data_IF_500250764512
#
_entry.id   IF_500250764512
#
_cell.length_a   1.000
_cell.length_b   1.000
_cell.length_c   1.000
_cell.angle_alpha   90.00
_cell.angle_beta   90.00
_cell.angle_gamma   90.00
#
_symmetry.space_group_name_H-M   'P 1'
#
loop_
_entity.id
_entity.type
_entity.pdbx_description
1 polymer ?
#
# COMPACT_ATOMS: atom_id res chain seq x y z
N UNK A 1 7.02 9.03 -21.50
CA UNK A 1 6.49 7.89 -22.26
C UNK A 1 5.62 7.36 -21.48
N UNK A 2 4.39 7.48 -21.65
CA UNK A 2 3.32 6.26 -20.55
C UNK A 2 2.87 5.41 -21.49
N UNK A 3 2.35 4.39 -20.60
CA UNK A 3 1.89 3.25 -21.63
C UNK A 3 0.96 2.85 -20.41
N UNK A 4 -1.05 2.91 -20.65
CA UNK A 4 -1.51 2.26 -19.54
C UNK A 4 -2.75 1.67 -20.52
N UNK A 5 -2.55 0.20 -19.79
CA UNK A 5 -3.10 -0.96 -20.18
C UNK A 5 -4.48 -1.32 -19.29
N UNK A 6 -5.97 -1.06 -20.14
CA UNK A 6 -7.20 -1.39 -19.00
C UNK A 6 -7.78 -2.10 -19.57
N UNK A 7 -8.13 -2.80 -18.64
CA UNK A 7 -9.08 -3.98 -19.23
C UNK A 7 -8.21 -5.29 -19.55
N UNK A 8 -6.62 -5.57 -19.00
CA UNK A 8 -6.23 -6.58 -19.50
C UNK A 8 -6.72 -8.03 -18.98
N UNK A 9 -7.15 -8.92 -20.06
CA UNK A 9 -7.20 -10.73 -19.59
C UNK A 9 -6.19 -11.22 -19.11
N UNK A 10 -5.73 -11.63 -17.99
CA UNK A 10 -4.76 -12.11 -17.61
C UNK A 10 -4.48 -13.68 -18.46
N UNK A 11 -5.47 -14.11 -19.01
CA UNK A 11 -5.79 -15.26 -19.50
C UNK A 11 -4.54 -15.73 -20.58
N UNK A 12 -4.61 -14.45 -21.51
CA UNK A 12 -4.13 -14.58 -22.25
C UNK A 12 -2.60 -14.47 -22.53
N UNK A 13 -1.99 -13.95 -21.35
CA UNK A 13 -0.61 -13.75 -20.73
C UNK A 13 -0.25 -15.05 -19.87
N UNK A 14 -0.89 -15.92 -20.04
CA UNK A 14 -0.71 -17.09 -19.32
C UNK A 14 -0.35 -18.13 -19.92
N UNK A 15 0.93 -18.76 -19.99
CA UNK A 15 1.15 -20.00 -21.01
C UNK A 15 0.36 -21.17 -20.70
N UNK A 16 -0.28 -21.78 -21.80
CA UNK A 16 -1.35 -22.53 -21.41
C UNK A 16 -1.02 -23.70 -21.58
N UNK A 17 0.64 -23.73 -22.12
CA UNK A 17 1.46 -25.07 -22.65
C UNK A 17 2.28 -25.62 -21.09
N UNK A 18 2.11 -24.87 -20.15
CA UNK A 18 2.56 -25.26 -18.76
C UNK A 18 2.25 -26.24 -18.56
N UNK A 19 3.51 -27.56 -18.00
CA UNK A 19 2.55 -28.88 -17.73
C UNK A 19 2.87 -29.20 -16.25
N UNK A 20 3.21 -27.97 -15.23
CA UNK A 20 2.56 -27.84 -14.21
C UNK A 20 1.93 -26.60 -13.40
N UNK A 21 0.16 -26.91 -13.17
CA UNK A 21 -0.38 -26.22 -12.89
C UNK A 21 -0.35 -25.02 -11.94
N UNK A 22 0.96 -24.56 -11.07
CA UNK A 22 1.43 -24.13 -9.90
C UNK A 22 2.90 -23.45 -10.89
N UNK A 23 3.00 -23.06 -12.54
CA UNK A 23 3.87 -22.37 -13.12
C UNK A 23 3.36 -21.60 -14.22
N UNK A 24 2.00 -21.31 -14.23
CA UNK A 24 1.14 -21.04 -14.65
C UNK A 24 1.97 -19.19 -14.97
N UNK A 25 2.97 -18.93 -15.65
CA UNK A 25 2.81 -17.21 -15.48
C UNK A 25 2.11 -16.49 -16.51
N UNK A 26 2.15 -15.22 -16.11
CA UNK A 26 1.53 -14.41 -17.25
C UNK A 26 3.02 -13.06 -17.24
N UNK A 27 2.98 -13.43 -18.36
CA UNK A 27 4.69 -12.05 -18.42
C UNK A 27 4.14 -11.02 -19.29
N UNK A 28 4.68 -9.68 -18.79
CA UNK A 28 4.39 -8.51 -19.66
C UNK A 28 5.44 -8.82 -20.91
N UNK A 29 4.45 -7.90 -22.28
CA UNK A 29 4.86 -8.05 -23.64
C UNK A 29 6.50 -6.78 -23.38
N UNK A 30 7.13 -7.14 -24.21
CA UNK A 30 8.30 -6.55 -24.41
C UNK A 30 8.43 -5.08 -24.54
N UNK A 31 8.40 -4.29 -23.36
CA UNK A 31 8.55 -2.86 -23.48
C UNK A 31 9.02 -1.85 -23.74
N UNK A 32 8.45 -0.68 -24.35
CA UNK A 32 9.36 0.09 -24.75
C UNK A 32 10.39 0.68 -23.96
N UNK A 33 11.97 0.66 -24.33
CA UNK A 33 12.94 1.01 -23.13
C UNK A 33 13.10 2.36 -22.85
N UNK A 34 12.56 3.36 -23.13
CA UNK A 34 12.40 4.88 -22.94
C UNK A 34 10.67 5.07 -22.01
N UNK A 35 9.97 4.30 -21.24
CA UNK A 35 9.09 4.23 -20.71
C UNK A 35 9.23 4.19 -19.41
N UNK A 36 8.33 5.41 -19.31
CA UNK A 36 8.49 6.02 -17.83
C UNK A 36 7.72 6.09 -16.85
N UNK A 37 5.97 5.26 -17.69
CA UNK A 37 5.25 5.04 -16.57
C UNK A 37 4.37 4.22 -17.01
N UNK A 38 3.79 2.98 -16.31
CA UNK A 38 3.32 1.71 -16.63
C UNK A 38 2.06 1.87 -15.40
N UNK A 39 0.99 1.52 -16.20
CA UNK A 39 -0.02 1.18 -15.32
C UNK A 39 -0.72 0.43 -16.26
N UNK A 40 -1.13 -0.91 -15.45
CA UNK A 40 -1.70 -2.22 -15.79
C UNK A 40 -3.05 -2.33 -14.91
N UNK A 41 -4.19 -2.82 -15.63
CA UNK A 41 -5.56 -3.32 -14.53
C UNK A 41 -6.02 -4.03 -15.38
N UNK A 42 -6.21 -5.24 -14.72
CA UNK A 42 -6.75 -6.80 -15.11
C UNK A 42 -8.12 -6.66 -14.98
N UNK A 43 -9.14 -6.95 -15.74
CA UNK A 43 -10.47 -6.80 -15.51
C UNK A 43 -10.59 -8.29 -15.32
N UNK A 44 -10.35 -9.21 -15.78
CA UNK A 44 -10.26 -10.59 -14.81
C UNK A 44 -8.86 -11.46 -14.76
N UNK A 45 -9.26 -12.18 -13.66
CA UNK A 45 -8.29 -13.46 -13.67
C UNK A 45 -8.94 -14.70 -13.46
N UNK A 46 -8.60 -15.72 -13.79
CA UNK A 46 -9.14 -17.13 -14.03
C UNK A 46 -8.84 -17.92 -12.85
N UNK A 47 -9.07 -18.95 -12.21
CA UNK A 47 -8.22 -20.02 -11.20
C UNK A 47 -6.87 -20.26 -11.50
N UNK A 48 -6.64 -20.44 -13.28
CA UNK A 48 -5.93 -20.72 -13.26
C UNK A 48 -4.15 -20.10 -13.76
N UNK A 49 -4.09 -19.13 -13.09
CA UNK A 49 -2.92 -17.93 -13.64
C UNK A 49 -2.52 -17.96 -12.15
N UNK A 50 -1.55 -18.83 -11.38
CA UNK A 50 -0.98 -18.40 -9.98
C UNK A 50 -0.21 -17.78 -10.20
N UNK A 51 0.87 -16.92 -11.04
CA UNK A 51 1.70 -16.20 -10.69
C UNK A 51 1.92 -14.94 -11.86
N UNK A 52 1.97 -13.70 -11.47
CA UNK A 52 1.73 -12.47 -12.09
C UNK A 52 3.36 -12.28 -12.51
N UNK A 53 4.21 -12.56 -13.64
CA UNK A 53 5.80 -11.91 -13.69
C UNK A 53 5.67 -10.82 -14.23
N UNK A 54 6.57 -9.93 -13.84
CA UNK A 54 6.44 -8.45 -14.78
C UNK A 54 7.79 -8.67 -15.60
N UNK A 55 8.38 -9.00 -16.25
CA UNK A 55 9.29 -9.73 -16.84
C UNK A 55 10.48 -8.81 -16.61
N UNK A 56 11.47 -8.16 -17.31
CA UNK A 56 12.30 -7.35 -17.33
C UNK A 56 11.49 -6.11 -17.53
N UNK A 57 11.34 -5.26 -16.72
CA UNK A 57 10.91 -3.87 -16.47
C UNK A 57 11.62 -3.19 -17.41
N UNK A 58 11.68 -1.88 -18.15
CA UNK A 58 12.72 -0.76 -18.78
C UNK A 58 13.12 -0.41 -17.66
N UNK A 59 14.62 -0.11 -18.07
CA UNK A 59 15.30 0.99 -16.71
C UNK A 59 15.05 2.05 -16.36
N UNK A 60 14.44 2.67 -17.64
CA UNK A 60 13.69 4.26 -17.34
C UNK A 60 12.57 4.12 -16.53
N UNK A 61 11.69 3.16 -16.42
CA UNK A 61 10.43 3.20 -15.64
C UNK A 61 10.54 3.82 -14.51
N UNK A 62 9.76 5.34 -13.99
CA UNK A 62 9.88 5.73 -12.69
C UNK A 62 8.08 5.33 -12.01
N UNK A 63 7.50 4.75 -12.58
CA UNK A 63 5.78 4.81 -11.98
C UNK A 63 5.84 3.37 -12.67
N UNK A 64 5.50 2.57 -11.47
CA UNK A 64 4.66 1.56 -11.80
C UNK A 64 3.25 1.36 -10.97
N UNK A 65 1.91 1.13 -11.44
CA UNK A 65 0.74 0.76 -10.84
C UNK A 65 0.06 -0.29 -11.72
N UNK A 66 -0.13 -1.70 -11.05
CA UNK A 66 -0.67 -2.53 -10.85
C UNK A 66 -2.16 -2.81 -10.32
N UNK A 67 -3.30 -2.72 -10.93
CA UNK A 67 -4.35 -3.22 -10.37
C UNK A 67 -4.79 -4.78 -10.66
N UNK A 68 -5.19 -5.23 -9.61
CA UNK A 68 -5.53 -6.78 -10.05
C UNK A 68 -6.91 -6.55 -9.49
N UNK A 69 -8.26 -6.97 -10.12
CA UNK A 69 -9.56 -7.39 -9.66
C UNK A 69 -9.60 -7.92 -8.38
N UNK A 70 -10.75 -7.72 -7.43
CA UNK A 70 -10.67 -8.48 -6.25
C UNK A 70 -11.65 -9.78 -6.13
N UNK A 71 -11.08 -10.97 -7.23
CA UNK A 71 -11.91 -11.94 -7.46
C UNK A 71 -10.96 -12.91 -6.39
N UNK A 72 -11.59 -14.22 -6.48
CA UNK A 72 -11.18 -15.20 -5.64
C UNK A 72 -10.04 -15.55 -5.82
N UNK A 73 -9.34 -15.15 -6.70
CA UNK A 73 -7.71 -15.63 -7.81
C UNK A 73 -6.51 -15.36 -6.41
N UNK A 74 -5.52 -16.13 -6.15
CA UNK A 74 -4.57 -16.52 -5.16
C UNK A 74 -3.42 -15.68 -5.52
N UNK A 75 -3.57 -14.93 -6.96
CA UNK A 75 -1.83 -14.87 -7.92
C UNK A 75 -1.19 -14.05 -7.13
N UNK A 76 -0.25 -15.07 -7.14
CA UNK A 76 1.53 -13.55 -6.41
C UNK A 76 1.87 -13.13 -7.50
N UNK A 77 1.88 -11.81 -7.18
CA UNK A 77 2.90 -10.73 -7.82
C UNK A 77 4.55 -10.91 -7.42
N UNK A 78 4.79 -11.18 -8.40
CA UNK A 78 6.69 -11.57 -8.33
C UNK A 78 6.98 -9.82 -8.61
N UNK A 79 7.29 -8.98 -7.83
CA UNK A 79 8.26 -7.90 -8.12
C UNK A 79 10.01 -8.24 -7.79
N UNK A 80 10.18 -9.37 -8.28
CA UNK A 80 11.68 -9.22 -8.38
C UNK A 80 12.10 -8.44 -9.32
N UNK A 81 13.18 -7.52 -9.57
CA UNK A 81 13.59 -7.42 -10.76
C UNK A 81 13.49 -5.66 -10.85
N UNK A 82 12.76 -4.72 -10.22
CA UNK A 82 12.13 -3.46 -10.39
C UNK A 82 13.39 -3.03 -10.37
N UNK A 83 13.06 -1.63 -11.44
CA UNK A 83 14.13 -0.99 -11.67
C UNK A 83 15.02 -0.02 -10.87
N UNK A 84 15.93 0.18 -10.96
CA UNK A 84 16.41 1.47 -9.91
C UNK A 84 15.87 2.82 -9.82
N UNK A 85 15.78 3.08 -11.33
CA UNK A 85 14.66 4.20 -11.24
C UNK A 85 13.74 4.35 -10.84
N UNK A 86 12.86 3.54 -10.10
CA UNK A 86 11.33 3.37 -9.94
C UNK A 86 11.36 4.32 -8.52
N UNK A 87 10.39 5.36 -8.62
CA UNK A 87 9.92 5.85 -7.99
C UNK A 87 8.27 6.11 -7.41
N UNK A 88 7.49 5.45 -8.05
CA UNK A 88 5.96 4.61 -7.34
C UNK A 88 6.11 3.42 -7.74
N UNK A 89 5.42 2.87 -6.78
CA UNK A 89 5.50 1.76 -6.74
C UNK A 89 3.91 1.21 -6.19
N UNK A 90 2.63 1.12 -6.86
CA UNK A 90 1.51 0.99 -6.96
C UNK A 90 0.84 -0.36 -6.69
N UNK A 91 0.59 -1.30 -6.08
CA UNK A 91 -0.25 -2.40 -6.35
C UNK A 91 -1.61 -2.20 -5.51
N UNK A 92 -3.09 -2.46 -6.24
CA UNK A 92 -3.83 -1.79 -6.11
C UNK A 92 -4.93 -3.39 -5.77
N UNK A 93 -5.96 -3.71 -5.37
CA UNK A 93 -7.36 -4.50 -5.28
C UNK A 93 -6.76 -6.37 -5.69
N UNK A 94 -5.29 -6.36 -5.21
CA UNK A 94 -5.24 -7.71 -5.27
C UNK A 94 -5.13 -9.02 -3.92
N UNK A 95 -5.99 -9.70 -3.72
CA UNK A 95 -6.08 -10.68 -2.98
C UNK A 95 -4.52 -11.51 -3.03
N UNK A 96 -3.65 -11.13 -3.34
CA UNK A 96 -2.74 -11.82 -3.57
C UNK A 96 -1.14 -11.55 -2.58
N UNK A 97 -0.68 -13.04 -2.17
CA UNK A 97 0.60 -12.51 -1.70
C UNK A 97 1.82 -12.10 -2.44
N UNK A 98 2.55 -10.81 -1.90
CA UNK A 98 3.52 -10.25 -2.47
C UNK A 98 4.55 -11.34 -2.33
N UNK A 99 5.43 -11.12 -3.44
CA UNK A 99 7.15 -11.92 -2.97
C UNK A 99 7.44 -10.52 -3.09
N UNK A 100 8.12 -9.99 -2.25
CA UNK A 100 8.68 -9.02 -1.92
C UNK A 100 10.48 -8.91 -1.79
N UNK A 101 11.37 -9.15 -2.71
CA UNK A 101 12.78 -9.62 -2.26
C UNK A 101 13.27 -8.69 -2.07
N UNK A 102 13.57 -7.30 -2.85
CA UNK A 102 13.96 -6.12 -2.57
C UNK A 102 13.51 -4.59 -2.84
N UNK A 103 13.20 -4.05 -2.60
CA UNK A 103 12.82 -2.51 -2.96
C UNK A 103 13.72 -1.30 -3.62
N UNK A 104 13.25 -1.19 -4.45
CA UNK A 104 14.31 -0.18 -5.44
C UNK A 104 14.40 1.31 -4.23
N UNK A 105 15.86 1.51 -4.17
CA UNK A 105 16.92 2.25 -3.43
C UNK A 105 16.33 3.81 -3.61
N UNK A 106 15.68 4.29 -4.53
CA UNK A 106 15.34 5.37 -4.91
C UNK A 106 13.79 5.54 -4.99
N UNK A 107 12.73 4.55 -4.56
CA UNK A 107 11.56 4.26 -4.27
C UNK A 107 11.08 5.77 -3.15
N UNK A 108 10.06 6.66 -3.97
CA UNK A 108 9.29 7.57 -2.73
C UNK A 108 8.19 7.23 -2.13
N UNK A 109 7.38 6.38 -3.21
CA UNK A 109 6.01 6.08 -2.79
C UNK A 109 5.78 4.54 -3.03
N UNK A 110 5.22 3.80 -2.09
CA UNK A 110 5.01 2.74 -1.95
C UNK A 110 3.82 2.40 -1.47
N UNK A 111 2.07 1.59 -2.02
CA UNK A 111 1.35 1.88 -1.81
C UNK A 111 0.89 -0.08 -1.98
N UNK A 112 0.72 -0.74 -0.91
CA UNK A 112 0.74 -2.02 -1.32
C UNK A 112 -1.05 -2.26 -0.65
N UNK A 113 -2.11 -2.62 -1.39
CA UNK A 113 -3.72 -2.67 -1.12
C UNK A 113 -3.64 -4.16 -0.93
N UNK A 114 -4.58 -4.67 0.00
CA UNK A 114 -4.91 -6.09 0.37
C UNK A 114 -4.12 -7.06 0.23
N UNK A 115 -2.41 -6.97 0.74
CA UNK A 115 -1.88 -7.93 0.28
C UNK A 115 -1.67 -9.15 1.59
N UNK A 116 -1.41 -10.35 1.34
CA UNK A 116 -1.36 -11.30 2.31
C UNK A 116 0.11 -12.04 2.63
N UNK A 117 0.75 -10.71 3.15
CA UNK A 117 1.91 -11.39 3.45
C UNK A 117 2.35 -11.29 4.95
N UNK A 118 3.26 -11.97 5.60
CA UNK A 118 3.52 -12.11 6.92
C UNK A 118 4.85 -11.03 7.19
N UNK A 119 5.49 -10.39 6.24
CA UNK A 119 6.48 -9.87 6.30
C UNK A 119 6.75 -9.15 5.11
N UNK A 120 7.39 -7.64 5.74
CA UNK A 120 8.06 -7.14 4.06
C UNK A 120 9.61 -6.90 3.86
N UNK A 121 9.94 -6.77 2.93
CA UNK A 121 11.60 -6.16 2.96
C UNK A 121 12.12 -5.11 3.63
N UNK A 122 12.84 -4.77 3.67
CA UNK A 122 13.13 -3.48 4.85
C UNK A 122 12.79 -2.41 3.64
N UNK A 123 12.52 -1.41 4.10
CA UNK A 123 11.76 0.07 3.45
C UNK A 123 13.14 0.72 3.12
N UNK A 124 13.00 1.42 1.77
CA UNK A 124 14.13 2.35 1.17
C UNK A 124 13.92 3.73 2.41
N UNK A 125 15.19 4.00 2.57
CA UNK A 125 15.68 5.32 2.97
C UNK A 125 15.20 6.56 2.64
N UNK A 126 14.93 6.48 1.45
CA UNK A 126 14.26 7.73 0.25
C UNK A 126 12.37 7.79 0.31
N UNK A 127 12.30 6.51 0.56
CA UNK A 127 10.46 6.92 0.89
C UNK A 127 9.83 7.66 1.82
N UNK A 128 8.67 8.24 0.92
CA UNK A 128 8.00 9.76 2.05
C UNK A 128 6.95 9.36 1.96
N UNK A 129 6.03 8.21 1.21
CA UNK A 129 4.78 7.83 1.62
C UNK A 129 4.97 6.49 1.97
N UNK A 130 4.09 5.84 2.64
CA UNK A 130 3.77 4.14 2.71
C UNK A 130 2.90 4.12 2.99
N UNK A 131 1.75 3.61 2.44
CA UNK A 131 0.44 2.92 2.29
C UNK A 131 0.37 0.70 2.30
N UNK A 132 -0.04 0.61 3.36
CA UNK A 132 -0.12 -1.27 3.24
C UNK A 132 -1.73 -1.10 3.78
N UNK A 133 -2.49 -2.67 3.14
CA UNK A 133 -3.77 -2.61 3.06
C UNK A 133 -2.93 -4.73 4.05
N UNK A 134 -3.42 -5.12 4.43
CA UNK A 134 -3.54 -6.25 5.06
C UNK A 134 -4.69 -7.10 5.04
N UNK A 135 -4.95 -8.54 4.51
CA UNK A 135 -6.05 -9.46 5.13
C UNK A 135 -5.80 -10.92 5.25
N UNK A 136 -6.37 -11.10 6.43
CA UNK A 136 -6.31 -12.82 7.31
C UNK A 136 -5.18 -12.73 8.00
N UNK A 137 -3.75 -12.28 8.18
CA UNK A 137 -2.55 -11.98 8.75
C UNK A 137 -2.25 -10.84 9.85
N UNK A 138 -1.41 -11.40 10.72
CA UNK A 138 -0.81 -10.79 11.01
C UNK A 138 0.76 -9.86 10.67
N UNK A 139 0.56 -8.67 9.93
CA UNK A 139 1.78 -8.41 9.20
C UNK A 139 2.68 -7.53 10.44
N UNK A 140 3.63 -7.89 10.46
CA UNK A 140 4.95 -7.30 11.30
C UNK A 140 5.65 -6.04 10.32
N UNK A 141 5.45 -5.56 10.61
CA UNK A 141 5.97 -4.10 9.75
C UNK A 141 7.61 -3.78 10.07
N UNK A 142 8.89 -3.44 9.07
CA UNK A 142 9.76 -3.23 9.07
C UNK A 142 9.88 -1.97 9.84
N UNK A 143 11.84 -1.86 9.96
CA UNK A 143 11.77 -0.32 10.72
C UNK A 143 11.18 0.84 9.49
N UNK A 144 10.42 1.98 10.12
CA UNK A 144 10.12 3.02 9.21
C UNK A 144 11.16 4.05 8.90
N UNK A 145 11.27 4.21 7.48
CA UNK A 145 12.35 5.09 7.47
C UNK A 145 12.19 6.82 7.92
N UNK A 146 13.20 7.08 8.35
CA UNK A 146 13.30 8.56 8.79
C UNK A 146 12.49 9.80 7.87
N UNK A 147 12.82 9.43 6.77
CA UNK A 147 12.27 10.51 5.48
C UNK A 147 10.76 10.51 5.54
N UNK A 148 9.85 9.34 6.25
CA UNK A 148 8.48 8.80 5.85
C UNK A 148 7.83 10.08 6.06
N UNK A 149 6.87 10.68 5.35
CA UNK A 149 5.81 12.05 6.11
C UNK A 149 4.80 11.62 5.80
N UNK A 150 4.19 9.96 5.05
CA UNK A 150 3.00 9.95 5.23
C UNK A 150 3.25 8.39 5.67
N UNK A 151 1.93 7.78 6.37
CA UNK A 151 1.83 6.29 6.55
C UNK A 151 0.17 6.24 6.76
N UNK A 152 0.18 4.82 5.94
CA UNK A 152 -1.29 4.69 5.82
C UNK A 152 -1.29 3.47 6.45
N UNK A 153 -2.13 2.88 7.15
CA UNK A 153 -2.30 1.50 7.27
C UNK A 153 -3.43 0.99 7.41
N UNK A 154 -4.08 -0.08 7.21
CA UNK A 154 -5.37 -1.13 6.78
C UNK A 154 -5.65 -2.18 7.32
N UNK A 155 -6.74 -2.77 7.74
CA UNK A 155 -6.20 -3.70 8.55
C UNK A 155 -5.37 -4.53 9.37
N UNK A 156 -4.43 -3.40 10.03
CA UNK A 156 -3.49 -3.90 10.11
C UNK A 156 -3.55 -4.12 12.24
N UNK A 157 -2.66 -5.46 12.41
CA UNK A 157 -3.05 -6.00 13.68
C UNK A 157 -2.05 -6.49 14.63
N UNK A 158 -0.82 -5.83 14.26
CA UNK A 158 0.51 -5.69 14.73
C UNK A 158 1.05 -4.87 15.48
N UNK A 159 2.11 -4.90 16.37
CA UNK A 159 2.39 -3.88 17.23
C UNK A 159 3.42 -2.94 16.51
N UNK A 160 3.50 -1.54 16.03
CA UNK A 160 3.85 -0.46 15.22
C UNK A 160 4.71 0.02 15.67
N UNK A 161 5.86 -0.21 14.80
CA UNK A 161 7.62 0.27 14.95
C UNK A 161 7.48 2.24 15.54
N UNK A 162 8.60 2.33 15.54
CA UNK A 162 8.59 3.84 16.49
C UNK A 162 8.25 4.36 14.63
N UNK A 163 7.59 5.74 15.30
CA UNK A 163 7.13 6.11 14.12
C UNK A 163 8.25 7.50 13.92
N UNK A 164 8.51 7.90 12.68
CA UNK A 164 9.56 8.83 12.18
C UNK A 164 9.19 9.82 12.43
N UNK A 165 10.31 10.70 13.08
CA UNK A 165 9.88 12.18 13.37
C UNK A 165 9.87 13.23 12.42
N UNK A 166 9.54 12.98 11.21
CA UNK A 166 9.42 13.63 10.42
C UNK A 166 7.57 13.62 9.38
N UNK A 167 7.33 12.25 10.41
CA UNK A 167 5.70 11.90 10.04
C UNK A 167 4.87 12.88 10.14
N UNK A 168 4.14 13.60 9.12
CA UNK A 168 3.28 14.27 9.09
C UNK A 168 1.74 13.92 9.25
N UNK A 169 1.58 12.88 8.70
CA UNK A 169 0.19 11.92 8.16
C UNK A 169 -0.21 10.82 8.73
N UNK A 170 -0.99 10.49 9.15
CA UNK A 170 -1.29 8.83 9.99
C UNK A 170 -2.59 8.25 10.00
N UNK A 171 -2.77 7.26 8.81
CA UNK A 171 -4.03 6.70 8.88
C UNK A 171 -3.89 5.42 9.22
N UNK A 172 -5.07 4.99 10.27
CA UNK A 172 -5.30 3.81 10.44
C UNK A 172 -6.78 3.47 10.52
N UNK A 173 -7.02 2.86 9.19
CA UNK A 173 -8.39 2.10 8.85
C UNK A 173 -9.12 0.56 9.50
N UNK A 174 -9.53 0.58 10.44
CA UNK A 174 -10.07 -0.94 11.24
C UNK A 174 -8.31 -1.49 11.64
N UNK A 175 -7.86 -1.10 12.13
CA UNK A 175 -6.61 -1.74 12.47
C UNK A 175 -6.25 -2.15 14.08
N UNK A 176 -5.81 -2.75 14.60
CA UNK A 176 -5.65 -3.15 15.93
C UNK A 176 -4.16 -2.42 16.62
N UNK A 177 -3.67 -1.37 16.50
CA UNK A 177 -2.64 -0.92 17.05
C UNK A 177 -2.40 -0.35 17.98
N UNK A 178 -1.57 -0.58 19.37
CA UNK A 178 -1.04 0.42 20.49
C UNK A 178 -0.53 1.56 19.65
N UNK A 179 -0.63 2.61 19.98
CA UNK A 179 0.42 3.96 20.19
C UNK A 179 1.51 3.92 21.15
N UNK A 180 2.71 4.28 20.58
CA UNK A 180 3.27 5.02 21.93
C UNK A 180 2.92 5.98 22.51
N UNK A 181 3.62 5.98 23.75
CA UNK A 181 2.68 6.92 24.58
C UNK A 181 2.83 8.92 24.18
N UNK A 182 4.09 8.78 23.12
CA UNK A 182 4.58 10.23 22.69
C UNK A 182 4.53 10.04 20.79
N UNK A 183 3.66 10.75 20.22
CA UNK A 183 3.54 10.80 18.92
C UNK A 183 4.82 11.73 18.16
N UNK A 184 5.40 11.93 17.23
CA UNK A 184 5.96 12.96 16.70
C UNK A 184 5.43 14.19 16.44
N UNK A 185 6.55 15.29 17.09
CA UNK A 185 5.82 16.39 16.99
C UNK A 185 5.66 16.91 15.75
N UNK A 186 6.23 16.47 14.53
CA UNK A 186 5.86 17.14 13.02
C UNK A 186 3.89 16.23 13.27
N UNK A 187 3.97 15.61 13.57
CA UNK A 187 2.06 14.45 13.20
C UNK A 187 1.34 15.71 13.67
N UNK A 188 0.78 15.79 12.40
CA UNK A 188 -0.29 17.27 12.27
C UNK A 188 -1.48 16.33 11.70
N UNK A 189 -1.56 15.31 11.46
CA UNK A 189 -2.91 14.52 11.05
C UNK A 189 -2.87 13.16 11.07
N UNK A 190 -4.75 13.08 11.65
CA UNK A 190 -3.95 11.40 12.25
C UNK A 190 -5.83 10.89 11.41
N UNK A 191 -5.95 10.16 11.02
CA UNK A 191 -7.59 9.47 10.31
C UNK A 191 -7.79 8.29 10.35
N UNK A 192 -8.57 7.52 11.38
CA UNK A 192 -9.29 6.32 11.61
C UNK A 192 -10.55 5.92 11.96
N UNK A 193 -10.72 5.16 10.55
CA UNK A 193 -12.00 4.34 10.69
C UNK A 193 -12.36 3.18 10.50
N UNK A 194 -13.23 2.57 11.85
CA UNK A 194 -13.81 1.43 12.46
C UNK A 194 -14.96 0.57 11.34
N UNK A 195 -15.01 -0.46 10.97
CA UNK A 195 -16.18 -1.25 11.17
C UNK A 195 -17.26 -0.99 12.34
N UNK A 196 -16.30 -1.22 12.88
CA UNK A 196 -17.26 -1.17 14.40
C UNK A 196 -17.31 0.26 14.83
N UNK A 197 -17.82 0.32 15.81
CA UNK A 197 -17.96 1.74 16.22
C UNK A 197 -16.85 2.06 17.40
N UNK A 198 -15.63 1.42 17.70
CA UNK A 198 -14.91 1.72 17.88
C UNK A 198 -13.51 3.19 17.78
N UNK A 199 -13.69 2.90 19.03
CA UNK A 199 -13.02 5.27 19.03
C UNK A 199 -11.44 4.76 19.24
N UNK A 200 -10.79 5.42 18.04
CA UNK A 200 -9.43 5.59 18.06
C UNK A 200 -8.83 6.38 19.39
N UNK A 201 -8.41 6.03 20.31
CA UNK A 201 -7.40 6.24 21.55
C UNK A 201 -6.14 7.18 21.02
N UNK A 202 -6.41 8.00 21.26
CA UNK A 202 -4.15 8.67 20.48
C UNK A 202 -4.33 9.33 21.91
N UNK A 203 -2.68 9.04 22.29
CA UNK A 203 -2.14 9.62 23.68
C UNK A 203 -1.80 11.26 23.11
N UNK A 204 -2.00 12.24 24.44
CA UNK A 204 -2.54 13.05 24.31
C UNK A 204 -4.05 13.80 23.82
N UNK A 205 -4.76 13.10 23.23
CA UNK A 205 -5.99 13.63 22.73
C UNK A 205 -6.93 13.15 23.73
N UNK A 206 -8.14 14.42 24.07
CA UNK A 206 -8.92 14.44 24.55
C UNK A 206 -10.39 13.75 24.05
N UNK A 207 -10.05 13.58 22.86
CA UNK A 207 -11.26 12.83 21.86
C UNK A 207 -10.92 11.65 21.00
N UNK A 208 -11.62 11.26 20.66
CA UNK A 208 -11.64 9.97 19.51
C UNK A 208 -11.58 10.23 18.09
N UNK A 209 -10.87 9.85 17.41
CA UNK A 209 -11.21 10.09 16.01
C UNK A 209 -12.21 9.05 15.78
N UNK A 210 -13.58 9.70 14.93
CA UNK A 210 -14.48 8.77 13.93
C UNK A 210 -13.94 9.04 12.49
N UNK A 211 -13.87 8.32 11.60
CA UNK A 211 -14.39 8.43 10.15
C UNK A 211 -13.59 9.59 9.54
N UNK A 212 -12.53 10.55 10.13
CA UNK A 212 -12.20 11.72 10.04
C UNK A 212 -10.80 12.10 9.88
N UNK A 213 -10.40 12.48 8.87
CA UNK A 213 -9.12 12.88 9.09
C UNK A 213 -8.90 14.64 9.67
N UNK A 214 -8.30 13.87 11.37
CA UNK A 214 -8.30 14.81 12.45
C UNK A 214 -7.00 16.15 12.55
N UNK A 215 -7.09 17.14 12.12
CA UNK A 215 -5.59 18.21 11.89
C UNK A 215 -5.43 18.06 14.05
N UNK A 216 -4.21 17.77 13.77
CA UNK A 216 -3.91 18.05 15.26
C UNK A 216 -3.17 19.78 15.62
N UNK A 217 -4.29 20.67 16.31
CA UNK A 217 -3.89 21.92 16.38
C UNK A 217 -2.98 21.97 17.68
N UNK A 218 -2.03 22.91 18.05
CA UNK A 218 -1.62 23.15 19.10
C UNK A 218 -2.07 23.11 20.20
N UNK A 219 -3.49 22.70 20.62
CA UNK A 219 -3.98 22.77 21.60
C UNK A 219 -4.80 21.45 21.58
N UNK A 220 -4.67 20.42 20.84
CA UNK A 220 -4.57 19.09 20.89
C UNK A 220 -6.32 19.04 20.54
N UNK A 221 -6.89 20.40 19.96
CA UNK A 221 -8.15 20.22 19.21
C UNK A 221 -8.14 19.71 17.75
N UNK A 222 -9.08 18.83 17.79
CA UNK A 222 -9.37 17.55 16.58
C UNK A 222 -9.93 18.29 15.86
N UNK A 223 -9.84 18.73 14.40
CA UNK A 223 -11.20 19.49 13.42
C UNK A 223 -10.85 18.41 12.15
N UNK A 224 -12.61 18.02 12.29
CA UNK A 224 -12.52 17.41 11.01
C UNK A 224 -12.18 17.83 9.37
N UNK A 225 -11.59 17.69 8.71
CA UNK A 225 -12.15 18.19 7.07
C UNK A 225 -13.11 17.89 6.51
N UNK A 226 -13.94 17.03 7.06
CA UNK A 226 -15.40 16.97 6.27
C UNK A 226 -16.46 17.23 6.91
N UNK A 227 -16.12 17.88 8.25
CA UNK A 227 -17.72 18.04 9.24
C UNK A 227 -18.21 19.69 8.66
N UNK A 228 -18.46 20.09 7.79
CA UNK A 228 -18.93 21.18 8.05
C UNK A 228 -20.10 21.44 8.20
N UNK A 229 -20.66 20.92 8.17
CA UNK A 229 -22.25 20.47 8.63
C UNK A 229 -22.38 19.44 10.08
N UNK A 230 -22.79 20.00 11.26
CA UNK A 230 -23.55 18.96 12.66
C UNK A 230 -22.94 19.89 13.77
N UNK A 231 -21.98 21.37 13.69
CA UNK A 231 -22.24 21.61 15.19
C UNK A 231 -22.39 23.21 15.60
N UNK A 232 -23.89 23.01 14.75
CA UNK A 232 -24.96 24.23 15.27
C UNK A 232 -26.21 23.38 15.65
N UNK A 233 -26.21 22.98 16.97
CA UNK A 233 -27.59 23.18 18.01
C UNK A 233 -27.48 22.72 18.97
N UNK A 234 -27.44 22.83 19.96
CA UNK A 234 -27.79 23.18 21.31
C UNK A 234 -26.48 22.89 22.00
#
# INVERSE_FOLDING_TARGET
MSLRIEEWDIDELCDANSEFPDDIYASLPALPPELQSLTVAFSYMSDTCAILKLGTLPPSLQYLEVSIPASDCWGLVDLHGLPESLRVLRIKEGMSPAKLVALPPRLQVLELDYIWNKQLPPLPQSLRKFSIGCRGYKLSLPDLPPALEDLSLQNYRGPLPELPSRLKRLGVHDCDVQFPPVLPASLHSVCSSFYDDSELQLPGFRHACRGLWVRIGEEGEASSERGFALAQQL
#
